data_IF_713464468433
#
_entry.id   IF_713464468433
#
_cell.length_a   1.000
_cell.length_b   1.000
_cell.length_c   1.000
_cell.angle_alpha   90.00
_cell.angle_beta   90.00
_cell.angle_gamma   90.00
#
_symmetry.space_group_name_H-M   'P 1'
#
loop_
_entity.id
_entity.type
_entity.pdbx_description
1 polymer ?
#
# COMPACT_ATOMS: atom_id res chain seq x y z
N UNK A 1 -52.83 13.42 27.12
CA UNK A 1 -52.90 14.41 28.57
C UNK A 1 -50.85 14.40 29.32
N UNK A 2 -50.82 15.47 29.71
CA UNK A 2 -51.56 16.76 29.53
C UNK A 2 -50.91 17.72 28.83
N UNK A 3 -50.64 19.05 28.99
CA UNK A 3 -50.81 20.07 27.59
C UNK A 3 -49.97 21.31 28.19
N UNK A 4 -49.54 22.23 27.49
CA UNK A 4 -48.75 23.55 27.76
C UNK A 4 -48.00 23.65 28.71
N UNK A 5 -46.87 25.08 28.75
CA UNK A 5 -47.01 26.29 27.93
C UNK A 5 -45.79 26.73 28.00
N UNK A 6 -45.29 27.98 27.90
CA UNK A 6 -45.97 29.33 27.58
C UNK A 6 -45.66 29.90 26.53
N UNK A 7 -46.12 31.27 26.01
CA UNK A 7 -45.93 32.09 24.95
C UNK A 7 -45.10 32.83 25.24
N UNK A 8 -44.68 33.52 23.61
CA UNK A 8 -44.07 35.03 23.13
C UNK A 8 -44.32 36.13 24.05
N UNK A 9 -43.25 37.14 24.16
CA UNK A 9 -43.43 38.06 23.78
C UNK A 9 -41.39 39.17 23.72
N UNK A 10 -41.19 39.96 23.01
CA UNK A 10 -41.64 41.01 22.00
C UNK A 10 -40.80 42.65 22.58
N UNK A 11 -41.03 43.03 21.16
CA UNK A 11 -40.75 44.68 21.08
C UNK A 11 -39.20 45.73 21.66
N UNK A 12 -38.65 45.94 20.54
CA UNK A 12 -38.41 47.36 19.96
C UNK A 12 -36.54 47.26 20.21
N UNK A 13 -35.84 48.55 19.59
CA UNK A 13 -35.77 49.34 18.82
C UNK A 13 -34.85 49.63 17.55
N UNK A 14 -35.50 49.97 16.34
CA UNK A 14 -35.23 51.28 15.81
C UNK A 14 -33.80 52.23 16.51
N UNK A 15 -32.88 52.21 15.37
CA UNK A 15 -32.59 53.27 14.02
C UNK A 15 -31.99 54.86 15.02
N UNK A 16 -30.90 55.12 14.63
CA UNK A 16 -30.67 55.67 13.21
C UNK A 16 -28.91 56.74 13.42
N UNK A 17 -28.35 57.04 12.37
CA UNK A 17 -28.90 57.48 11.21
C UNK A 17 -27.06 57.11 10.12
N UNK A 18 -27.60 57.04 8.85
CA UNK A 18 -26.68 57.85 8.09
C UNK A 18 -25.33 57.97 7.67
N UNK A 19 -25.22 57.74 6.54
CA UNK A 19 -25.14 57.76 5.08
C UNK A 19 -24.24 56.78 4.56
N UNK A 20 -23.39 56.77 2.94
CA UNK A 20 -24.24 57.22 1.53
C UNK A 20 -24.83 56.05 0.79
N UNK A 21 -24.59 56.78 -0.27
CA UNK A 21 -25.67 55.46 -2.10
C UNK A 21 -23.91 55.25 -2.58
N UNK A 22 -23.75 54.35 -3.39
CA UNK A 22 -23.06 54.26 -4.68
C UNK A 22 -23.57 52.71 -5.51
N UNK A 23 -23.92 52.76 -6.77
CA UNK A 23 -24.65 51.70 -7.43
C UNK A 23 -23.12 51.14 -8.06
N UNK A 24 -23.61 50.10 -9.23
CA UNK A 24 -23.98 49.78 -9.83
C UNK A 24 -24.13 48.11 -9.80
N UNK A 25 -24.80 47.42 -10.12
CA UNK A 25 -24.52 45.83 -10.74
C UNK A 25 -23.88 45.96 -12.19
N UNK A 26 -22.87 44.59 -12.81
CA UNK A 26 -23.51 44.16 -14.48
C UNK A 26 -22.63 43.22 -14.57
N UNK A 27 -23.04 42.12 -14.80
CA UNK A 27 -22.70 40.96 -16.24
C UNK A 27 -21.27 40.70 -16.24
N UNK A 28 -20.85 39.68 -16.19
CA UNK A 28 -19.06 39.48 -17.05
C UNK A 28 -19.85 38.15 -18.26
N UNK A 29 -20.07 38.34 -19.69
CA UNK A 29 -20.28 37.51 -20.36
C UNK A 29 -19.14 37.03 -21.56
N UNK A 30 -19.00 34.99 -21.25
CA UNK A 30 -17.61 35.20 -22.04
C UNK A 30 -16.07 35.49 -22.26
N UNK A 31 -15.65 34.95 -22.43
CA UNK A 31 -14.51 35.17 -23.57
C UNK A 31 -13.64 33.41 -23.76
N UNK A 32 -13.94 32.85 -24.87
CA UNK A 32 -13.95 31.52 -25.08
C UNK A 32 -12.42 31.37 -25.77
N UNK A 33 -11.78 30.87 -24.90
CA UNK A 33 -10.50 30.32 -25.20
C UNK A 33 -10.65 29.01 -25.84
N UNK A 34 -10.79 28.60 -26.83
CA UNK A 34 -10.18 27.08 -27.33
C UNK A 34 -8.87 26.66 -26.97
N UNK A 35 -8.70 26.25 -26.02
CA UNK A 35 -7.12 25.76 -25.46
C UNK A 35 -7.64 24.11 -25.74
N UNK A 36 -7.16 24.07 -27.00
CA UNK A 36 -6.96 22.15 -27.29
C UNK A 36 -6.58 21.77 -26.10
N UNK A 37 -7.34 20.72 -25.13
CA UNK A 37 -6.77 20.03 -24.74
C UNK A 37 -6.02 18.58 -24.96
N UNK A 38 -4.46 18.89 -25.29
CA UNK A 38 -4.13 17.99 -26.13
C UNK A 38 -3.44 17.12 -24.48
N UNK A 39 -4.32 15.62 -24.98
CA UNK A 39 -4.38 14.97 -23.59
C UNK A 39 -2.84 14.21 -24.19
N UNK A 40 -1.81 14.86 -23.35
CA UNK A 40 -0.32 14.08 -23.34
C UNK A 40 -0.78 12.95 -21.77
N UNK A 41 -1.23 11.90 -22.34
CA UNK A 41 -1.36 10.67 -21.68
C UNK A 41 0.17 9.76 -21.90
N UNK A 42 0.52 10.61 -20.74
CA UNK A 42 1.80 9.97 -20.52
C UNK A 42 1.59 9.04 -19.32
N UNK A 43 0.99 7.69 -19.95
CA UNK A 43 0.82 6.73 -19.22
C UNK A 43 2.16 6.63 -18.23
N UNK A 44 1.17 6.84 -16.68
CA UNK A 44 2.14 6.92 -15.44
C UNK A 44 3.24 5.80 -15.50
N UNK A 45 4.83 5.87 -15.89
CA UNK A 45 5.68 4.44 -15.09
C UNK A 45 5.51 3.98 -14.47
N UNK A 46 4.77 2.86 -13.84
CA UNK A 46 5.17 2.13 -13.22
C UNK A 46 6.59 2.09 -12.49
N UNK A 47 6.43 2.45 -11.35
CA UNK A 47 7.96 2.60 -10.40
C UNK A 47 7.59 1.82 -9.28
N UNK A 48 6.21 1.59 -8.58
CA UNK A 48 6.85 1.64 -7.16
C UNK A 48 5.42 0.85 -6.82
N UNK A 49 5.30 -0.25 -5.33
CA UNK A 49 4.14 -0.81 -5.00
C UNK A 49 2.62 0.53 -5.02
N UNK A 50 2.38 0.41 -5.16
CA UNK A 50 0.75 1.55 -5.14
C UNK A 50 0.88 1.38 -3.48
N UNK A 51 -0.30 2.71 -3.23
CA UNK A 51 -0.68 2.58 -2.00
C UNK A 51 -1.90 1.77 -1.36
N UNK A 52 -2.69 1.21 -2.39
CA UNK A 52 -3.10 0.05 -1.85
C UNK A 52 -2.94 -1.62 -1.63
N UNK A 53 -1.52 -1.64 -2.68
CA UNK A 53 -0.74 -2.63 -2.43
C UNK A 53 -0.05 -2.68 -1.51
N UNK A 54 0.66 -1.31 -1.02
CA UNK A 54 1.31 -0.68 0.29
C UNK A 54 0.35 -1.58 1.64
N UNK A 55 -0.77 -1.42 1.46
CA UNK A 55 -1.95 -1.46 2.08
C UNK A 55 -2.13 -2.84 2.63
N UNK A 56 -2.61 -4.25 1.36
CA UNK A 56 -2.61 -5.04 1.44
C UNK A 56 -1.25 -6.07 1.90
N UNK A 57 -0.28 -5.35 1.85
CA UNK A 57 1.01 -6.25 2.20
C UNK A 57 1.49 -6.13 3.61
N UNK A 58 1.22 -4.78 4.35
CA UNK A 58 0.97 -4.26 5.63
C UNK A 58 0.03 -5.11 6.15
N UNK A 59 -1.02 -5.23 5.47
CA UNK A 59 -1.79 -6.05 6.67
C UNK A 59 -1.64 -7.63 6.76
N UNK A 60 -1.07 -8.11 5.60
CA UNK A 60 -0.56 -9.81 5.16
C UNK A 60 0.32 -9.61 6.63
N UNK A 61 1.40 -9.07 6.51
CA UNK A 61 2.96 -8.92 7.52
C UNK A 61 2.93 -9.05 8.94
N UNK A 62 1.69 -8.06 8.93
CA UNK A 62 1.41 -7.49 10.51
C UNK A 62 2.60 -6.68 11.08
N UNK A 63 2.16 -5.33 11.70
CA UNK A 63 2.83 -4.40 12.34
C UNK A 63 3.77 -5.11 13.55
N UNK A 64 4.80 -5.05 14.17
CA UNK A 64 5.77 -5.40 15.43
C UNK A 64 6.59 -4.40 15.90
N UNK A 65 5.82 -3.26 16.68
CA UNK A 65 7.06 -2.63 17.54
C UNK A 65 8.19 -2.86 18.00
N UNK A 66 8.09 -4.53 18.27
CA UNK A 66 9.07 -5.08 19.23
C UNK A 66 9.82 -6.26 17.87
N UNK A 67 10.93 -6.08 18.95
CA UNK A 67 11.68 -7.95 18.27
C UNK A 67 11.14 -8.85 18.34
N UNK A 68 10.84 -9.78 17.42
CA UNK A 68 10.28 -11.02 17.97
C UNK A 68 11.04 -12.12 16.71
N UNK A 69 11.05 -13.65 17.15
CA UNK A 69 11.64 -14.56 16.39
C UNK A 69 10.37 -14.87 15.46
N UNK A 70 10.84 -15.02 13.96
CA UNK A 70 10.16 -15.34 13.18
C UNK A 70 9.48 -17.01 13.15
N UNK A 71 10.37 -18.16 13.51
CA UNK A 71 10.02 -19.37 13.43
C UNK A 71 8.58 -19.31 14.59
N UNK A 72 8.80 -18.45 15.61
CA UNK A 72 7.64 -18.57 16.89
C UNK A 72 6.56 -17.67 17.03
N UNK A 73 7.30 -16.71 17.04
CA UNK A 73 6.00 -14.91 16.81
C UNK A 73 6.31 -14.25 18.32
N UNK A 74 7.52 -15.10 18.95
CA UNK A 74 7.76 -14.61 20.65
C UNK A 74 8.33 -13.41 20.36
N UNK A 75 7.99 -12.12 21.28
CA UNK A 75 9.14 -10.76 21.54
C UNK A 75 10.65 -11.33 22.11
N UNK A 76 11.53 -10.92 21.74
CA UNK A 76 13.03 -10.96 22.17
C UNK A 76 13.74 -9.93 22.61
N UNK A 77 14.36 -9.96 23.56
CA UNK A 77 15.38 -9.34 24.53
C UNK A 77 16.64 -9.50 24.34
N UNK A 78 17.07 -10.27 23.50
CA UNK A 78 18.30 -10.61 22.90
C UNK A 78 18.37 -11.29 21.27
N UNK A 79 19.49 -10.75 20.75
CA UNK A 79 19.48 -11.54 19.11
C UNK A 79 19.16 -12.61 18.71
N UNK A 80 18.81 -13.01 18.34
CA UNK A 80 18.64 -14.59 17.67
C UNK A 80 18.68 -14.72 16.19
N UNK A 81 19.11 -15.67 15.87
CA UNK A 81 18.64 -15.88 14.10
C UNK A 81 17.15 -15.75 13.69
N UNK A 82 16.82 -15.15 12.80
CA UNK A 82 15.34 -14.82 12.90
C UNK A 82 14.63 -13.91 13.64
N UNK A 83 15.25 -12.67 13.64
CA UNK A 83 15.17 -11.08 15.01
C UNK A 83 14.62 -10.36 13.58
N UNK A 84 12.96 -10.21 13.91
CA UNK A 84 12.22 -9.74 13.04
C UNK A 84 11.49 -8.26 13.50
N UNK A 85 11.32 -7.62 13.20
CA UNK A 85 10.39 -5.91 13.07
C UNK A 85 9.55 -5.62 12.07
N UNK A 86 8.64 -4.31 12.90
CA UNK A 86 8.26 -3.56 11.44
C UNK A 86 6.90 -4.57 11.00
N UNK A 87 7.41 -4.40 9.63
CA UNK A 87 6.96 -5.58 8.94
C UNK A 87 7.31 -6.75 8.04
N UNK A 88 7.77 -7.20 8.83
CA UNK A 88 8.86 -8.24 8.46
C UNK A 88 10.25 -8.48 8.20
N UNK A 89 10.82 -6.95 9.03
CA UNK A 89 12.24 -7.08 8.37
C UNK A 89 13.44 -7.78 9.19
N UNK A 90 14.02 -8.21 8.63
CA UNK A 90 14.72 -9.43 9.25
C UNK A 90 15.76 -8.46 9.80
N UNK A 91 16.55 -8.32 11.05
CA UNK A 91 17.49 -7.73 11.59
C UNK A 91 18.74 -8.21 11.68
N UNK A 92 19.77 -7.82 10.79
CA UNK A 92 21.23 -8.40 11.14
C UNK A 92 21.76 -8.13 12.73
N UNK A 93 22.81 -9.05 12.73
CA UNK A 93 23.31 -9.17 14.01
C UNK A 93 23.92 -7.97 14.20
N UNK A 94 24.52 -7.08 13.17
CA UNK A 94 25.04 -6.21 13.35
C UNK A 94 24.22 -4.27 13.78
N UNK A 95 22.88 -5.02 13.55
CA UNK A 95 21.75 -4.13 13.79
C UNK A 95 21.12 -3.59 14.68
N UNK A 96 21.78 -5.47 15.83
CA UNK A 96 20.56 -5.62 16.74
C UNK A 96 20.31 -4.34 17.98
N UNK A 97 21.40 -3.66 18.03
CA UNK A 97 21.57 -2.86 18.79
C UNK A 97 20.51 -1.40 18.80
N UNK A 98 20.45 -1.19 17.35
CA UNK A 98 19.20 -0.09 16.48
C UNK A 98 17.63 -0.64 17.01
N UNK A 99 17.62 -2.05 16.85
CA UNK A 99 16.23 -2.50 16.88
C UNK A 99 15.72 -2.91 18.00
N UNK A 100 16.71 -3.26 19.55
CA UNK A 100 16.62 -4.22 20.39
C UNK A 100 15.82 -3.42 21.18
N UNK A 101 14.90 -2.36 21.47
CA UNK A 101 14.22 -1.37 22.12
C UNK A 101 13.12 -1.25 21.24
N UNK A 102 12.84 -1.80 20.25
CA UNK A 102 11.69 -1.39 19.37
C UNK A 102 11.60 -0.23 18.49
N UNK A 103 10.87 -0.46 17.76
CA UNK A 103 10.51 0.96 16.84
C UNK A 103 9.41 1.56 16.83
N UNK A 104 8.92 3.26 16.51
CA UNK A 104 7.73 3.86 16.36
C UNK A 104 6.98 3.81 15.11
N UNK A 105 5.33 3.55 14.61
CA UNK A 105 5.65 3.56 13.37
C UNK A 105 5.99 3.92 12.65
N UNK A 106 6.23 5.58 12.30
CA UNK A 106 7.20 6.13 11.19
C UNK A 106 8.66 5.54 11.39
N UNK A 107 8.89 4.70 11.65
CA UNK A 107 10.10 3.98 11.85
C UNK A 107 9.78 2.66 11.04
N UNK A 108 8.81 2.00 11.57
CA UNK A 108 8.16 0.40 10.73
C UNK A 108 7.78 0.99 9.25
N UNK A 109 6.94 1.92 8.81
CA UNK A 109 6.78 2.76 7.42
C UNK A 109 7.89 3.47 6.76
N UNK A 110 9.00 4.15 7.68
CA UNK A 110 10.42 4.47 7.04
C UNK A 110 11.00 2.71 6.17
N UNK A 111 10.90 1.72 7.20
CA UNK A 111 11.80 0.60 7.32
C UNK A 111 11.13 -0.36 5.83
N UNK A 112 9.83 -0.30 5.84
CA UNK A 112 9.23 -0.89 4.96
C UNK A 112 9.21 -1.00 3.68
N UNK A 113 9.24 0.88 3.34
CA UNK A 113 9.31 1.00 2.02
C UNK A 113 10.71 1.16 1.59
N UNK A 114 11.73 1.04 2.56
CA UNK A 114 13.00 0.29 2.06
C UNK A 114 13.28 -1.08 2.11
N UNK A 115 12.66 -1.69 2.48
CA UNK A 115 12.54 -3.20 2.16
C UNK A 115 11.77 -3.51 1.21
N UNK A 116 11.10 -2.16 0.53
CA UNK A 116 10.09 -2.90 -0.73
C UNK A 116 11.32 -3.16 -2.32
N UNK A 117 12.24 -1.48 -2.12
CA UNK A 117 12.87 -1.28 -3.30
C UNK A 117 13.55 -2.16 -4.07
N UNK A 118 14.28 -3.53 -3.05
CA UNK A 118 14.76 -4.50 -3.99
C UNK A 118 13.66 -5.34 -4.87
N UNK A 119 12.86 -5.80 -4.12
CA UNK A 119 11.69 -6.43 -4.65
C UNK A 119 10.92 -5.40 -5.69
N UNK A 120 10.68 -4.45 -5.66
CA UNK A 120 9.96 -3.94 -6.36
C UNK A 120 11.14 -3.76 -8.04
N UNK A 121 12.36 -3.57 -7.70
CA UNK A 121 13.32 -3.83 -8.62
C UNK A 121 13.61 -4.96 -9.40
N UNK A 122 13.49 -5.78 -8.84
CA UNK A 122 13.08 -7.83 -9.32
C UNK A 122 12.05 -7.53 -9.86
N UNK A 123 11.10 -7.50 -9.47
CA UNK A 123 9.89 -7.47 -10.46
C UNK A 123 10.46 -6.77 -11.84
N UNK A 124 10.73 -5.53 -11.88
CA UNK A 124 10.94 -4.45 -12.99
C UNK A 124 12.41 -4.82 -14.28
N UNK A 125 12.66 -5.77 -13.56
CA UNK A 125 14.18 -5.93 -13.79
C UNK A 125 13.96 -7.79 -14.64
N UNK A 126 12.88 -8.29 -14.37
CA UNK A 126 12.18 -9.81 -14.50
C UNK A 126 11.06 -9.86 -14.96
N UNK A 127 10.57 -8.99 -15.14
CA UNK A 127 9.30 -8.93 -16.52
C UNK A 127 9.44 -8.02 -17.60
N UNK A 128 9.63 -8.68 -18.84
CA UNK A 128 9.47 -7.75 -20.05
C UNK A 128 8.42 -7.50 -20.71
N UNK A 129 7.22 -7.62 -20.29
CA UNK A 129 5.82 -7.70 -20.33
C UNK A 129 5.45 -5.94 -19.95
N UNK A 130 4.85 -5.13 -20.30
CA UNK A 130 3.91 -4.28 -20.20
C UNK A 130 3.27 -4.91 -18.92
N UNK A 131 2.88 -4.28 -17.86
CA UNK A 131 2.16 -4.39 -16.62
C UNK A 131 0.94 -3.04 -16.31
N UNK A 132 -0.15 -3.87 -15.93
CA UNK A 132 -1.26 -3.07 -15.04
C UNK A 132 -0.30 -2.65 -14.10
N UNK A 133 -0.87 -1.69 -12.78
CA UNK A 133 -0.40 -0.92 -11.56
C UNK A 133 -0.69 -1.93 -10.75
N UNK A 134 -2.04 -2.90 -10.98
CA UNK A 134 -2.22 -3.93 -9.83
C UNK A 134 -1.65 -5.09 -10.41
N UNK A 135 -1.05 -5.64 -11.59
CA UNK A 135 -0.51 -6.69 -12.04
C UNK A 135 1.13 -6.64 -10.94
N UNK A 136 1.59 -5.33 -11.19
CA UNK A 136 2.78 -4.91 -10.80
C UNK A 136 2.94 -5.24 -9.26
N UNK A 137 2.02 -5.00 -8.41
CA UNK A 137 1.59 -5.37 -7.06
C UNK A 137 1.35 -5.97 -6.66
N UNK A 138 0.37 -7.18 -7.49
CA UNK A 138 0.46 -8.32 -7.07
C UNK A 138 1.96 -9.24 -7.05
N UNK A 139 2.91 -8.81 -8.16
CA UNK A 139 3.75 -9.95 -8.42
C UNK A 139 5.16 -9.30 -7.49
N UNK A 140 5.11 -8.06 -6.66
CA UNK A 140 5.74 -7.29 -6.30
C UNK A 140 5.22 -8.05 -4.31
N UNK A 141 3.76 -8.53 -4.14
CA UNK A 141 3.92 -9.04 -3.11
C UNK A 141 4.04 -10.57 -3.00
N UNK A 142 3.93 -10.88 -3.83
CA UNK A 142 4.47 -12.55 -4.40
C UNK A 142 6.11 -12.43 -4.15
N UNK A 143 6.57 -11.37 -4.54
CA UNK A 143 8.11 -11.44 -4.53
C UNK A 143 8.67 -11.18 -3.35
N UNK A 144 7.81 -10.35 -2.28
CA UNK A 144 8.60 -10.16 -0.85
C UNK A 144 8.37 -11.15 -0.36
N UNK A 145 7.10 -12.39 -0.84
CA UNK A 145 6.40 -13.86 0.00
C UNK A 145 7.54 -14.81 0.02
N UNK A 146 8.34 -14.80 -1.44
CA UNK A 146 9.29 -16.14 -1.89
C UNK A 146 10.89 -15.51 -1.95
N UNK A 147 10.75 -14.43 -1.64
CA UNK A 147 12.10 -13.78 -2.29
C UNK A 147 12.43 -13.71 -3.61
N UNK A 148 13.58 -12.97 -4.14
CA UNK A 148 13.78 -12.46 -5.34
C UNK A 148 14.30 -13.00 -6.06
N UNK A 149 14.98 -14.32 -5.94
CA UNK A 149 15.76 -15.04 -6.33
C UNK A 149 14.51 -16.47 -6.98
N UNK A 150 13.92 -16.95 -5.84
CA UNK A 150 12.65 -17.74 -6.16
C UNK A 150 11.94 -16.77 -7.23
N UNK A 151 11.33 -15.61 -7.11
CA UNK A 151 10.73 -14.87 -8.05
C UNK A 151 11.38 -15.20 -9.22
N UNK A 152 12.58 -14.52 -9.55
CA UNK A 152 13.51 -14.35 -10.66
C UNK A 152 12.72 -15.53 -11.34
N UNK A 153 13.28 -16.88 -10.91
CA UNK A 153 13.44 -18.32 -11.51
C UNK A 153 12.02 -18.81 -11.55
N UNK A 154 10.86 -18.22 -11.25
CA UNK A 154 9.49 -18.95 -10.80
C UNK A 154 9.00 -19.06 -12.27
N UNK A 155 7.59 -20.05 -12.08
CA UNK A 155 6.84 -20.33 -13.83
C UNK A 155 6.50 -18.44 -13.67
N UNK A 156 5.87 -18.29 -12.49
CA UNK A 156 5.07 -17.28 -12.67
C UNK A 156 5.43 -15.87 -13.87
N UNK A 157 6.99 -15.46 -13.36
CA UNK A 157 7.69 -14.46 -14.37
C UNK A 157 8.03 -15.27 -15.84
N UNK A 158 8.04 -16.32 -15.96
CA UNK A 158 8.37 -17.05 -17.10
C UNK A 158 7.06 -16.89 -17.88
N UNK A 159 5.79 -17.64 -17.63
CA UNK A 159 4.28 -17.52 -18.15
C UNK A 159 4.32 -15.84 -18.51
N UNK A 160 4.16 -15.00 -17.99
CA UNK A 160 4.46 -13.27 -17.88
C UNK A 160 5.31 -12.68 -19.16
N UNK A 161 6.60 -13.54 -19.36
CA UNK A 161 7.62 -13.43 -20.45
C UNK A 161 7.03 -14.28 -21.67
N UNK A 162 6.01 -14.99 -21.35
CA UNK A 162 6.04 -15.81 -22.50
C UNK A 162 6.64 -16.88 -22.65
N UNK A 163 7.71 -17.10 -21.95
CA UNK A 163 8.23 -18.42 -21.84
C UNK A 163 7.62 -19.79 -21.67
N UNK A 164 8.17 -21.06 -22.42
CA UNK A 164 7.89 -22.46 -21.76
C UNK A 164 7.82 -22.82 -20.50
N UNK A 165 6.72 -23.27 -20.34
CA UNK A 165 6.30 -23.53 -18.56
C UNK A 165 6.10 -25.63 -18.16
N UNK A 166 6.26 -25.77 -17.24
CA UNK A 166 5.16 -27.05 -16.95
C UNK A 166 3.68 -26.49 -16.65
N UNK A 167 3.59 -25.82 -16.31
CA UNK A 167 1.79 -25.05 -15.94
C UNK A 167 1.39 -24.71 -16.98
N UNK A 168 0.04 -24.71 -17.29
CA UNK A 168 -1.18 -24.13 -18.22
C UNK A 168 -1.88 -23.19 -18.42
N UNK A 169 -1.56 -22.52 -16.98
CA UNK A 169 -2.24 -21.16 -16.52
C UNK A 169 -1.35 -20.52 -15.75
N UNK A 170 -1.14 -18.90 -15.57
CA UNK A 170 -0.48 -18.29 -14.51
C UNK A 170 -1.05 -18.67 -13.28
N UNK A 171 -2.50 -18.88 -12.44
CA UNK A 171 -3.16 -19.31 -11.95
C UNK A 171 -2.43 -20.23 -11.36
N UNK A 172 -2.16 -21.72 -11.73
CA UNK A 172 -1.79 -22.70 -11.78
C UNK A 172 -0.33 -22.66 -10.43
N UNK A 173 0.41 -21.90 -11.58
CA UNK A 173 1.69 -21.29 -11.14
C UNK A 173 1.90 -20.53 -10.01
N UNK A 174 0.86 -19.64 -9.41
CA UNK A 174 0.69 -18.63 -8.36
C UNK A 174 0.42 -19.65 -7.40
N UNK A 175 -0.70 -20.44 -7.29
CA UNK A 175 -0.86 -21.25 -6.39
C UNK A 175 0.12 -22.15 -6.25
N UNK A 176 0.60 -22.51 -6.58
CA UNK A 176 1.60 -23.37 -6.67
C UNK A 176 3.07 -23.21 -5.15
N UNK A 177 3.00 -21.62 -5.09
CA UNK A 177 3.77 -21.15 -3.77
C UNK A 177 2.73 -21.15 -2.99
N UNK A 178 2.58 -22.30 -2.21
CA UNK A 178 1.50 -22.76 -1.42
C UNK A 178 2.56 -23.12 0.21
N UNK A 179 3.87 -23.61 -0.54
CA UNK A 179 4.48 -24.60 0.70
C UNK A 179 5.42 -23.90 1.58
N UNK A 180 6.07 -24.75 3.08
CA UNK A 180 6.72 -24.30 3.13
C UNK A 180 7.36 -25.14 4.07
N UNK A 181 8.18 -25.62 4.23
CA UNK A 181 9.16 -26.80 4.81
C UNK A 181 8.79 -28.06 4.22
N UNK A 182 8.25 -28.20 2.92
CA UNK A 182 7.75 -28.93 2.01
C UNK A 182 6.34 -29.30 2.10
N UNK A 183 5.71 -28.54 3.15
CA UNK A 183 4.60 -29.10 3.61
C UNK A 183 3.45 -27.80 3.23
N UNK A 184 2.61 -27.86 2.39
CA UNK A 184 1.53 -26.75 1.76
C UNK A 184 0.83 -26.29 3.54
N UNK A 185 0.92 -25.11 3.46
CA UNK A 185 -0.01 -24.26 4.14
C UNK A 185 -0.97 -23.12 4.46
N UNK A 186 -2.14 -23.30 4.61
CA UNK A 186 -3.43 -22.69 4.63
C UNK A 186 -3.78 -20.86 4.60
N UNK A 187 -1.80 -20.77 5.34
CA UNK A 187 -1.88 -18.60 5.27
C UNK A 187 -1.37 -18.72 4.31
N UNK A 188 -0.45 -19.46 3.56
CA UNK A 188 0.14 -19.08 1.69
C UNK A 188 -1.04 -19.64 0.65
N UNK A 189 -1.99 -20.64 1.37
CA UNK A 189 -3.31 -20.34 0.28
C UNK A 189 -4.04 -19.19 0.36
N UNK A 190 -4.49 -18.93 1.80
CA UNK A 190 -5.01 -17.40 2.04
C UNK A 190 -3.95 -16.22 0.71
N UNK A 191 -2.90 -16.11 1.32
CA UNK A 191 -2.59 -15.17 0.59
C UNK A 191 -2.48 -15.39 -1.12
N UNK A 192 -2.14 -16.31 -1.32
CA UNK A 192 -2.30 -16.32 -3.43
C UNK A 192 -3.42 -16.58 -3.75
N UNK A 193 -4.58 -16.05 -2.78
CA UNK A 193 -6.11 -16.02 -3.37
C UNK A 193 -6.16 -14.54 -2.98
N UNK A 194 -5.42 -13.55 -2.20
CA UNK A 194 -5.41 -12.22 -2.08
C UNK A 194 -4.55 -11.21 -2.71
N UNK A 195 -3.50 -11.75 -3.30
CA UNK A 195 -3.16 -11.61 -4.53
C UNK A 195 -3.27 -11.65 -5.84
#
# INVERSE_FOLDING_TARGET
>A
MVVNGVSENKIKAKNKDVNINNGTKYTNTTKSNNISSSENNTQEKITHLSNDGQNLLKNIEKLRLKPYNDQNGKEITSYVKGATIGYGHLIGQNEWDLYKNGITLQEADKLFKSDLLPFENAVKNSINSSLAQNEFDALVILCFNIGIDNFKNSFVAKIINAEKTGYKTLKEAWMAWNKSQNKVMQGLINRRNAE
#
